data_IF_886781006803
#
_entry.id   IF_886781006803
#
_cell.length_a   1.000
_cell.length_b   1.000
_cell.length_c   1.000
_cell.angle_alpha   90.00
_cell.angle_beta   90.00
_cell.angle_gamma   90.00
#
_symmetry.space_group_name_H-M   'P 1'
#
loop_
_entity.id
_entity.type
_entity.pdbx_description
1 polymer ?
#
# COMPACT_ATOMS: atom_id res chain seq x y z
N UNK A 1 -4.97 44.75 9.84
CA UNK A 1 -5.31 44.10 8.31
C UNK A 1 -4.04 42.91 7.70
N UNK A 2 -3.98 41.88 8.75
CA UNK A 2 -2.92 40.65 8.31
C UNK A 2 -3.48 40.51 6.60
N UNK A 3 -2.44 40.83 5.78
CA UNK A 3 -2.22 40.50 4.21
C UNK A 3 -1.86 38.76 4.02
N UNK A 4 -2.74 38.33 4.24
CA UNK A 4 -2.69 36.90 4.08
C UNK A 4 -1.88 36.81 2.83
N UNK A 5 -0.68 36.23 2.84
CA UNK A 5 0.31 35.93 1.54
C UNK A 5 -0.33 35.27 0.21
N UNK A 6 -0.37 35.30 -0.92
CA UNK A 6 -0.37 34.35 -1.89
C UNK A 6 0.11 33.04 -1.82
N UNK A 7 -0.48 32.01 -1.88
CA UNK A 7 -0.06 30.22 -1.99
C UNK A 7 1.71 30.30 -3.00
N UNK A 8 2.50 29.57 -2.30
CA UNK A 8 3.45 29.26 -2.94
C UNK A 8 3.00 28.51 -4.30
N UNK A 9 3.77 29.20 -5.48
CA UNK A 9 3.65 28.50 -6.88
C UNK A 9 4.27 27.40 -6.80
N UNK A 10 3.36 26.05 -7.44
CA UNK A 10 3.49 25.17 -6.88
C UNK A 10 4.30 24.01 -7.93
N UNK A 11 4.96 25.17 -8.64
CA UNK A 11 5.94 24.96 -10.23
C UNK A 11 7.28 24.89 -8.96
N UNK A 12 7.54 25.54 -8.06
CA UNK A 12 8.48 25.46 -7.06
C UNK A 12 8.21 25.14 -5.65
N UNK A 13 7.37 24.19 -5.22
CA UNK A 13 7.56 23.41 -4.49
C UNK A 13 8.68 22.23 -4.29
N UNK A 14 9.33 22.02 -3.35
CA UNK A 14 9.87 20.78 -3.08
C UNK A 14 9.24 19.86 -3.38
N UNK A 15 9.37 18.85 -4.13
CA UNK A 15 8.92 17.53 -4.53
C UNK A 15 8.36 17.08 -3.47
N UNK A 16 8.62 16.73 -2.10
CA UNK A 16 8.32 16.55 -0.72
C UNK A 16 7.66 17.30 0.03
N UNK A 17 7.17 18.77 -0.63
CA UNK A 17 6.48 19.42 0.14
C UNK A 17 4.74 19.37 0.40
N UNK A 18 4.31 19.80 1.73
CA UNK A 18 3.28 18.89 2.11
C UNK A 18 2.35 20.18 1.40
N UNK A 19 2.44 21.48 0.77
CA UNK A 19 2.00 22.29 0.16
C UNK A 19 1.91 22.02 -1.19
N UNK A 20 2.33 20.49 -1.72
CA UNK A 20 2.23 19.59 -2.94
C UNK A 20 0.90 19.30 -3.24
N UNK A 21 0.28 19.81 -4.77
CA UNK A 21 -1.43 19.52 -4.70
C UNK A 21 -1.37 18.03 -4.87
N UNK A 22 -1.11 16.92 -4.63
CA UNK A 22 -1.15 15.61 -4.40
C UNK A 22 -0.78 15.26 -3.06
N UNK A 23 -0.21 16.18 -2.15
CA UNK A 23 -0.68 15.80 -1.07
C UNK A 23 -1.81 16.56 -0.25
N UNK A 24 -2.94 15.46 -0.03
CA UNK A 24 -3.96 15.94 0.54
C UNK A 24 -4.20 16.05 1.92
N UNK A 25 -4.84 17.32 2.49
CA UNK A 25 -4.68 17.46 4.05
C UNK A 25 -5.56 16.59 4.70
N UNK A 26 -6.42 15.84 4.80
CA UNK A 26 -7.73 15.32 5.00
C UNK A 26 -7.89 13.33 4.32
N UNK A 27 -7.96 12.65 5.66
CA UNK A 27 -7.84 10.97 5.00
C UNK A 27 -9.64 10.77 4.67
N UNK A 28 -10.34 11.55 5.53
CA UNK A 28 -11.97 11.43 5.73
C UNK A 28 -12.49 10.53 4.18
N UNK A 29 -12.57 11.12 3.10
CA UNK A 29 -12.95 10.71 1.63
C UNK A 29 -12.36 9.53 0.89
N UNK A 30 -11.23 9.49 1.93
CA UNK A 30 -10.33 8.83 0.79
C UNK A 30 -9.53 7.52 1.25
N UNK A 31 -9.96 7.05 2.48
CA UNK A 31 -9.72 5.57 3.06
C UNK A 31 -11.15 5.17 3.05
N UNK A 32 -10.99 3.92 2.13
CA UNK A 32 -12.10 3.07 1.43
C UNK A 32 -12.21 2.04 2.86
N UNK A 33 -13.76 1.82 3.08
CA UNK A 33 -14.10 0.83 4.11
C UNK A 33 -13.50 -0.39 4.47
N UNK A 34 -13.16 -0.89 3.03
CA UNK A 34 -12.40 -2.48 3.53
C UNK A 34 -11.05 -2.12 3.92
N UNK A 35 -10.34 -1.19 3.38
CA UNK A 35 -8.79 -1.18 3.82
C UNK A 35 -8.72 -0.30 5.37
N UNK A 36 -9.86 0.63 5.82
CA UNK A 36 -9.98 0.78 7.11
C UNK A 36 -10.24 -0.73 7.55
N UNK A 37 -11.04 -1.32 7.73
CA UNK A 37 -11.23 -2.88 8.39
C UNK A 37 -10.20 -4.25 8.36
N UNK A 38 -9.43 -3.60 7.06
CA UNK A 38 -7.95 -3.90 6.92
C UNK A 38 -7.06 -3.76 8.14
N UNK A 39 -7.21 -2.13 8.28
CA UNK A 39 -5.76 -1.95 9.51
C UNK A 39 -6.93 -2.53 10.53
N UNK A 40 -7.70 -2.20 10.91
CA UNK A 40 -8.71 -2.76 12.63
C UNK A 40 -8.29 -4.02 12.77
N UNK A 41 -8.91 -4.92 11.96
CA UNK A 41 -8.67 -6.20 12.05
C UNK A 41 -7.34 -7.38 11.55
N UNK A 42 -6.32 -7.04 10.68
CA UNK A 42 -5.35 -7.56 9.90
C UNK A 42 -4.24 -6.79 10.99
N UNK A 43 -4.00 -5.62 10.93
CA UNK A 43 -2.97 -4.58 12.03
C UNK A 43 -3.26 -4.65 13.46
N UNK A 44 -4.63 -4.81 14.04
CA UNK A 44 -4.90 -4.69 15.60
C UNK A 44 -4.88 -3.31 15.96
N UNK A 45 -5.41 -2.06 14.72
CA UNK A 45 -5.21 -0.81 15.81
C UNK A 45 -6.65 -0.51 15.68
N UNK A 46 -6.88 -0.01 16.77
CA UNK A 46 -8.36 0.74 17.33
C UNK A 46 -8.93 1.82 16.11
N UNK A 47 -9.69 2.01 15.82
CA UNK A 47 -10.76 2.45 15.10
C UNK A 47 -10.16 3.69 15.09
N UNK A 48 -10.58 4.32 16.57
CA UNK A 48 -9.70 5.79 16.83
C UNK A 48 -7.92 5.87 16.18
N UNK A 49 -7.52 4.86 16.07
CA UNK A 49 -6.18 5.40 16.14
C UNK A 49 -5.49 5.71 14.41
N UNK A 50 -6.82 4.31 13.62
CA UNK A 50 -6.40 4.20 12.45
C UNK A 50 -6.15 5.53 11.59
N UNK A 51 -6.81 7.03 11.56
CA UNK A 51 -6.34 7.76 10.71
C UNK A 51 -4.85 8.32 11.29
N UNK A 52 -4.80 8.73 12.50
CA UNK A 52 -3.83 9.31 13.10
C UNK A 52 -2.57 8.42 12.81
N UNK A 53 -2.49 6.75 12.87
CA UNK A 53 -1.62 5.67 12.64
C UNK A 53 -1.10 6.08 10.57
N UNK A 54 -1.89 6.26 9.61
CA UNK A 54 -2.28 6.42 8.42
C UNK A 54 -1.72 7.43 8.28
N UNK A 55 -1.69 8.78 8.74
CA UNK A 55 -1.01 10.24 8.47
C UNK A 55 0.17 10.18 8.78
N UNK A 56 0.83 9.22 9.98
CA UNK A 56 2.11 9.13 10.46
C UNK A 56 2.96 8.15 9.16
N UNK A 57 2.30 6.94 9.03
CA UNK A 57 3.38 6.57 7.76
C UNK A 57 2.88 7.04 6.70
N UNK A 58 1.83 7.02 6.07
CA UNK A 58 1.90 8.53 4.90
C UNK A 58 3.35 9.35 4.66
N UNK A 59 3.43 10.08 5.79
CA UNK A 59 4.36 11.38 6.07
C UNK A 59 5.78 10.45 6.10
N UNK A 60 5.86 9.22 6.17
CA UNK A 60 7.13 8.16 6.16
C UNK A 60 7.42 8.27 4.62
N UNK A 61 6.13 7.55 4.24
CA UNK A 61 6.34 7.17 2.35
C UNK A 61 6.21 8.50 1.79
N UNK A 62 6.05 9.73 1.91
CA UNK A 62 6.13 10.75 1.13
C UNK A 62 7.53 11.71 1.56
N UNK A 63 7.98 11.18 2.66
CA UNK A 63 9.18 12.08 2.74
C UNK A 63 10.38 11.01 1.78
N UNK A 64 10.53 9.77 1.74
CA UNK A 64 10.94 8.89 0.72
C UNK A 64 10.93 9.33 -0.75
N UNK A 65 9.59 8.49 -0.92
CA UNK A 65 9.27 9.08 -2.41
C UNK A 65 7.45 9.58 -2.68
N UNK A 66 7.71 10.79 -2.86
CA UNK A 66 5.95 11.49 -3.03
C UNK A 66 5.77 11.83 -4.35
N UNK A 67 5.23 10.08 -4.64
CA UNK A 67 4.18 10.04 -5.81
C UNK A 67 3.19 10.23 -5.39
N UNK A 68 2.17 10.83 -6.24
CA UNK A 68 0.42 11.65 -5.75
C UNK A 68 -0.29 9.78 -5.51
N UNK A 69 0.24 8.97 -5.55
CA UNK A 69 -0.61 8.08 -4.99
C UNK A 69 -0.10 7.36 -3.48
N UNK A 70 0.57 8.24 -2.45
CA UNK A 70 1.15 8.50 -1.40
C UNK A 70 0.26 9.38 -1.01
N UNK A 71 0.69 10.84 -1.06
CA UNK A 71 -0.32 12.05 -1.18
C UNK A 71 -1.30 11.48 -0.86
N UNK A 72 -2.27 11.56 -1.74
CA UNK A 72 -4.00 10.91 -2.32
C UNK A 72 -4.32 9.63 -1.60
N UNK A 73 -3.29 8.91 -0.72
CA UNK A 73 -3.58 7.61 0.25
C UNK A 73 -4.29 6.40 -0.85
N UNK A 74 -3.94 7.05 -2.07
CA UNK A 74 -4.43 5.56 -3.05
C UNK A 74 -3.37 4.24 -2.73
N UNK A 75 -2.50 4.33 -2.02
CA UNK A 75 -1.22 3.32 -1.43
C UNK A 75 -2.83 2.32 -0.24
N UNK A 76 -3.56 3.00 0.35
CA UNK A 76 -4.70 2.09 0.53
C UNK A 76 -5.96 1.78 -0.09
N UNK A 77 -6.02 2.13 -1.48
CA UNK A 77 -6.93 1.50 -2.23
C UNK A 77 -6.82 0.45 -2.80
N UNK A 78 -8.06 -0.81 -2.15
CA UNK A 78 -8.19 -1.96 -2.88
C UNK A 78 -8.65 -2.51 -3.95
N UNK A 79 -8.26 -2.54 -5.12
CA UNK A 79 -8.26 -2.49 -6.54
C UNK A 79 -8.94 -4.21 -6.73
N UNK A 80 -7.64 -5.48 -6.26
CA UNK A 80 -7.88 -6.42 -6.92
C UNK A 80 -9.16 -6.95 -6.51
N UNK A 81 -9.83 -6.88 -5.33
CA UNK A 81 -10.88 -7.54 -4.85
C UNK A 81 -12.49 -6.48 -5.66
N UNK A 82 -12.17 -5.62 -7.06
CA UNK A 82 -13.02 -4.99 -7.56
C UNK A 82 -12.76 -5.61 -9.01
N UNK A 83 -11.55 -6.16 -9.37
CA UNK A 83 -11.19 -6.79 -10.86
C UNK A 83 -12.34 -8.02 -10.91
N UNK A 84 -12.81 -7.69 -12.10
CA UNK A 84 -13.88 -8.86 -12.46
C UNK A 84 -13.06 -10.09 -12.78
N UNK A 85 -11.92 -10.85 -12.78
CA UNK A 85 -11.82 -11.80 -12.48
C UNK A 85 -11.00 -12.10 -11.20
N UNK A 86 -11.21 -11.19 -9.98
CA UNK A 86 -10.86 -11.82 -8.49
C UNK A 86 -11.41 -13.14 -8.47
N UNK A 87 -12.53 -13.55 -8.81
CA UNK A 87 -13.55 -14.99 -8.38
C UNK A 87 -12.49 -15.85 -8.92
N UNK A 88 -11.96 -15.68 -10.10
CA UNK A 88 -11.13 -16.37 -10.77
C UNK A 88 -9.87 -17.02 -10.15
N UNK A 89 -9.70 -15.59 -9.95
CA UNK A 89 -7.90 -15.50 -8.96
C UNK A 89 -8.05 -16.28 -7.91
N UNK A 90 -8.85 -16.03 -6.90
CA UNK A 90 -9.28 -17.44 -6.06
C UNK A 90 -9.53 -18.24 -5.83
N UNK A 91 -10.13 -18.52 -7.16
CA UNK A 91 -10.51 -20.12 -7.24
C UNK A 91 -8.88 -20.79 -7.62
N UNK A 92 -8.46 -20.10 -8.08
CA UNK A 92 -6.68 -20.71 -8.45
C UNK A 92 -5.90 -20.99 -7.51
N UNK A 93 -6.00 -19.95 -6.93
CA UNK A 93 -4.87 -19.51 -5.14
C UNK A 93 -5.82 -20.36 -4.31
N UNK A 94 -7.11 -21.25 -4.09
CA UNK A 94 -7.40 -21.85 -3.30
C UNK A 94 -7.97 -23.58 -4.23
N UNK A 95 -7.91 -23.96 -5.44
CA UNK A 95 -8.28 -25.15 -5.87
C UNK A 95 -7.14 -26.03 -6.20
N UNK A 96 -5.93 -26.25 -5.07
CA UNK A 96 -4.86 -26.64 -5.35
C UNK A 96 -4.42 -27.11 -4.04
N UNK A 97 -4.99 -28.56 -3.35
CA UNK A 97 -3.76 -29.17 -2.65
C UNK A 97 -2.63 -29.91 -2.75
N UNK A 98 -1.77 -29.20 -3.84
CA UNK A 98 -0.34 -29.19 -4.38
C UNK A 98 0.49 -28.79 -3.20
N UNK A 99 1.65 -29.30 -3.43
CA UNK A 99 2.82 -28.90 -2.85
C UNK A 99 3.84 -28.78 -3.85
N UNK A 100 4.37 -27.63 -4.32
CA UNK A 100 4.16 -26.12 -3.57
C UNK A 100 2.53 -25.37 -4.68
N UNK A 101 1.55 -25.18 -4.07
CA UNK A 101 0.78 -24.33 -3.63
C UNK A 101 0.81 -22.81 -4.95
N UNK A 102 -0.27 -22.74 -5.53
CA UNK A 102 -0.26 -21.63 -6.91
C UNK A 102 -0.01 -20.20 -5.60
N UNK A 103 0.91 -19.27 -6.51
CA UNK A 103 1.56 -18.30 -5.67
C UNK A 103 0.72 -16.88 -6.66
N UNK A 104 0.82 -16.15 -5.69
CA UNK A 104 0.28 -15.15 -6.23
C UNK A 104 1.44 -13.84 -6.45
N UNK A 105 1.40 -13.35 -7.43
CA UNK A 105 2.41 -11.78 -7.62
C UNK A 105 1.99 -10.73 -7.67
N UNK A 106 2.42 -9.58 -7.03
CA UNK A 106 1.73 -8.23 -7.13
C UNK A 106 2.92 -7.32 -7.56
N UNK A 107 2.81 -6.78 -8.75
CA UNK A 107 3.46 -5.70 -9.73
C UNK A 107 3.75 -4.83 -9.76
N UNK A 108 4.60 -3.78 -8.77
CA UNK A 108 4.06 -2.23 -8.37
C UNK A 108 3.08 -2.12 -7.45
N UNK A 109 3.54 -3.28 -5.97
CA UNK A 109 3.20 -3.70 -4.89
C UNK A 109 2.86 -1.80 -3.83
N UNK A 110 3.36 -1.53 -4.15
CA UNK A 110 3.30 -0.04 -3.10
C UNK A 110 4.11 -0.73 -1.83
N UNK A 111 3.19 -0.58 -0.93
CA UNK A 111 3.24 -1.28 0.51
C UNK A 111 2.70 -2.70 1.00
N UNK A 112 2.16 -3.27 -0.16
CA UNK A 112 1.33 -4.64 -0.82
C UNK A 112 0.12 -4.72 0.41
N UNK A 113 -0.78 -3.80 0.10
CA UNK A 113 -2.04 -3.59 0.70
C UNK A 113 -3.15 -4.95 0.15
N UNK A 114 -2.75 -5.31 -1.20
CA UNK A 114 -3.40 -6.08 -1.88
C UNK A 114 -3.34 -7.51 -0.88
N UNK A 115 -1.88 -7.91 -0.72
CA UNK A 115 -1.31 -9.26 -0.29
C UNK A 115 -2.05 -9.13 0.78
N UNK A 116 -2.12 -8.06 1.89
CA UNK A 116 -2.75 -8.31 3.03
C UNK A 116 -3.93 -8.61 3.38
N UNK A 117 -4.64 -7.88 2.00
CA UNK A 117 -6.01 -8.06 1.83
C UNK A 117 -6.52 -9.82 1.51
N UNK A 118 -5.54 -10.40 0.84
CA UNK A 118 -5.95 -11.75 0.19
C UNK A 118 -5.73 -12.43 1.25
N UNK A 119 -4.73 -12.00 2.04
CA UNK A 119 -4.45 -12.97 3.77
C UNK A 119 -5.11 -12.94 4.45
N UNK A 120 -5.98 -11.85 4.73
CA UNK A 120 -6.90 -11.69 5.41
C UNK A 120 -8.40 -11.69 4.89
N UNK A 121 -8.85 -11.43 3.93
CA UNK A 121 -10.06 -11.37 3.69
C UNK A 121 -10.65 -12.71 2.77
N UNK A 122 -9.97 -13.57 1.98
CA UNK A 122 -9.71 -14.91 1.27
C UNK A 122 -8.47 -15.77 2.17
N UNK A 123 -8.25 -15.86 2.82
CA UNK A 123 -7.97 -16.77 3.78
C UNK A 123 -6.50 -17.73 2.92
N UNK A 124 -5.79 -16.69 2.12
CA UNK A 124 -4.72 -17.39 1.49
C UNK A 124 -3.44 -16.71 2.03
N UNK A 125 -3.03 -18.31 2.29
CA UNK A 125 -1.60 -18.05 2.90
C UNK A 125 -0.74 -17.15 2.45
N UNK A 126 0.06 -16.54 3.58
CA UNK A 126 0.59 -15.34 3.32
C UNK A 126 1.92 -16.23 2.77
N UNK A 127 3.06 -17.09 2.97
CA UNK A 127 3.83 -17.37 2.19
C UNK A 127 3.53 -17.80 0.55
N UNK A 128 2.83 -17.60 0.08
CA UNK A 128 2.42 -17.80 -1.21
C UNK A 128 2.32 -16.58 -1.69
N UNK A 129 1.94 -15.39 -1.02
CA UNK A 129 1.98 -14.10 -1.95
C UNK A 129 2.90 -13.78 -1.68
N UNK A 130 3.56 -13.01 -3.13
CA UNK A 130 5.05 -12.23 -3.43
C UNK A 130 4.61 -10.45 -4.24
N UNK A 131 5.46 -9.63 -3.62
CA UNK A 131 5.50 -8.20 -3.62
C UNK A 131 6.66 -7.80 -4.61
N UNK A 132 6.75 -6.94 -5.41
CA UNK A 132 7.47 -6.19 -6.02
C UNK A 132 6.85 -4.66 -6.44
N UNK A 133 8.12 -4.13 -5.68
CA UNK A 133 8.25 -2.55 -6.49
C UNK A 133 9.39 -2.18 -6.47
N UNK A 134 10.17 -0.96 -7.29
CA UNK A 134 11.28 -0.18 -7.10
C UNK A 134 11.57 0.44 -6.08
N UNK A 135 10.45 0.98 -5.17
CA UNK A 135 10.96 1.75 -3.60
C UNK A 135 10.94 0.73 -2.76
N UNK A 136 12.33 0.08 -2.51
CA UNK A 136 12.31 -0.45 -1.16
C UNK A 136 11.86 -0.02 -0.07
N UNK A 137 11.76 1.01 -0.19
CA UNK A 137 11.17 1.88 1.36
C UNK A 137 10.20 1.68 1.60
N UNK A 138 8.90 1.57 0.63
CA UNK A 138 7.44 1.29 0.96
C UNK A 138 7.38 -0.32 1.18
N UNK A 139 8.38 -1.16 0.86
CA UNK A 139 7.77 -2.81 1.14
C UNK A 139 8.60 -2.67 2.29
N UNK A 140 9.49 -1.83 3.28
CA UNK A 140 10.31 -1.82 4.65
C UNK A 140 8.84 -1.22 5.15
N UNK A 141 8.72 0.04 5.35
CA UNK A 141 7.66 1.07 5.91
C UNK A 141 6.08 0.35 5.53
N UNK A 142 5.88 -0.93 4.92
CA UNK A 142 4.60 -1.09 4.77
C UNK A 142 4.71 -2.30 6.20
N UNK A 143 5.45 -2.79 6.88
CA UNK A 143 5.39 -3.24 7.60
C UNK A 143 4.99 -2.95 9.05
N UNK A 144 5.12 -0.92 9.36
CA UNK A 144 4.96 -0.45 10.30
C UNK A 144 3.50 0.04 9.84
N UNK A 145 2.87 0.28 8.83
CA UNK A 145 1.56 0.28 8.13
C UNK A 145 0.64 -1.00 8.78
N UNK A 146 1.37 -1.81 9.11
CA UNK A 146 0.23 -2.90 8.92
C UNK A 146 0.99 -3.73 10.09
N UNK A 147 1.82 -3.98 10.63
CA UNK A 147 2.06 -3.78 12.32
C UNK A 147 1.99 -6.01 12.04
N UNK A 148 2.62 -6.24 10.64
CA UNK A 148 2.93 -7.54 11.25
C UNK A 148 4.22 -8.05 10.60
N UNK A 149 5.48 -7.71 10.95
CA UNK A 149 6.66 -7.82 10.68
C UNK A 149 7.17 -9.14 11.28
N UNK A 150 6.47 -10.10 11.95
CA UNK A 150 6.52 -11.18 12.41
C UNK A 150 5.41 -12.12 12.06
N UNK A 151 4.51 -11.49 11.27
CA UNK A 151 3.37 -12.45 11.05
C UNK A 151 2.55 -12.46 9.71
N UNK A 152 3.34 -12.10 8.92
CA UNK A 152 3.46 -11.60 7.38
C UNK A 152 4.54 -13.09 6.86
N UNK A 153 4.60 -13.79 5.87
CA UNK A 153 4.86 -14.74 5.61
C UNK A 153 5.29 -14.67 4.32
N UNK A 154 5.01 -13.54 3.59
CA UNK A 154 5.22 -13.36 2.09
C UNK A 154 6.47 -12.64 2.03
N UNK A 155 6.77 -12.79 0.72
CA UNK A 155 8.04 -12.29 -0.01
C UNK A 155 7.81 -11.05 -0.42
N UNK A 156 8.43 -9.65 0.09
CA UNK A 156 8.29 -8.66 -0.69
C UNK A 156 9.88 -8.48 -1.11
N UNK A 157 10.09 -8.39 -2.26
CA UNK A 157 11.08 -7.75 -2.98
C UNK A 157 11.69 -6.43 -3.84
N UNK A 158 11.98 -5.89 -3.43
CA UNK A 158 12.90 -4.74 -4.38
C UNK A 158 13.45 -4.98 -5.45
N UNK A 159 12.46 -4.71 -6.82
CA UNK A 159 13.03 -4.80 -8.40
C UNK A 159 12.62 -3.98 -9.23
N UNK A 160 13.43 -3.59 -10.06
CA UNK A 160 13.37 -3.53 -11.39
C UNK A 160 12.81 -4.30 -12.40
N UNK A 161 11.93 -4.57 -12.68
CA UNK A 161 11.64 -5.55 -13.71
C UNK A 161 11.58 -5.62 -15.45
N UNK A 162 11.99 -4.38 -15.56
CA UNK A 162 12.83 -3.87 -17.09
C UNK A 162 14.26 -3.43 -16.85
N UNK A 163 14.81 -4.52 -16.11
CA UNK A 163 16.61 -4.30 -15.97
C UNK A 163 17.08 -4.25 -17.23
N UNK A 164 17.82 -3.24 -17.93
CA UNK A 164 18.69 -3.81 -19.00
C UNK A 164 19.47 -4.64 -18.54
N UNK A 165 19.57 -5.82 -18.84
CA UNK A 165 20.04 -7.05 -18.58
C UNK A 165 21.38 -6.64 -20.16
N UNK A 166 22.98 -7.25 -19.33
CA UNK A 166 23.93 -6.63 -20.61
C UNK A 166 23.97 -8.17 -21.37
N UNK A 167 23.37 -8.16 -22.51
CA UNK A 167 23.73 -8.61 -23.72
C UNK A 167 25.14 -8.90 -24.00
#
# INVERSE_FOLDING_TARGET
MEQQAAPPDPSKLDRSSKENRWYYKDLTSHLPAMSRKLLEEYSQIPAEDVDSHVYKVRDLLWDHAPYPCIGEFKFLTLKLPLHPKYPAILQLLTSTVSSPGPKFLDIGCCVGQELRALAQFSEIPSEYLYGTDINGSFLTTAYDLFKDRSTFEGTLVQADIFPVWPV
#
